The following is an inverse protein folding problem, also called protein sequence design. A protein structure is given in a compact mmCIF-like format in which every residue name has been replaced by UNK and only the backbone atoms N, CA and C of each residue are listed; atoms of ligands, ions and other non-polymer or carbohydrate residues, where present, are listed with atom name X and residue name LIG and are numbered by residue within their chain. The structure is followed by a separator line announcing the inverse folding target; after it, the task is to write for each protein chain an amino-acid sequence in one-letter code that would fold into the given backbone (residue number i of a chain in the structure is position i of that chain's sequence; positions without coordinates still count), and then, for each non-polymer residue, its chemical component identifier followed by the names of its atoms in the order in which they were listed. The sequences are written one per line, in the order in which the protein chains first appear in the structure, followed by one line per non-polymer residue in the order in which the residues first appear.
data_IF_306077310614
#
_entry.id   IF_306077310614
#
_cell.length_a   1.000
_cell.length_b   1.000
_cell.length_c   1.000
_cell.angle_alpha   90.00
_cell.angle_beta   90.00
_cell.angle_gamma   90.00
#
_symmetry.space_group_name_H-M   'P 1'
#
loop_
_entity.id
_entity.type
_entity.pdbx_description
1 polymer ?
#
# COMPACT_ATOMS: atom_id res chain seq x y z
N UNK A 1 -4.79 21.30 16.77
CA UNK A 1 -4.98 19.94 15.73
C UNK A 1 -5.53 20.05 14.25
N UNK A 2 -5.87 21.56 14.41
CA UNK A 2 -6.51 21.23 12.52
C UNK A 2 -5.94 22.00 11.74
N UNK A 3 -4.51 22.01 11.71
CA UNK A 3 -3.11 22.64 10.62
C UNK A 3 -2.88 20.91 10.38
N UNK A 4 -2.34 20.35 11.26
CA UNK A 4 -1.64 18.66 10.88
C UNK A 4 -3.05 18.02 10.59
N UNK A 5 -4.17 18.18 10.53
CA UNK A 5 -5.04 17.28 9.95
C UNK A 5 -5.34 18.23 8.42
N UNK A 6 -5.18 19.34 8.20
CA UNK A 6 -5.27 19.22 6.32
C UNK A 6 -4.00 19.08 6.05
N UNK A 7 -2.99 19.15 6.51
CA UNK A 7 -1.72 18.67 6.09
C UNK A 7 -1.67 17.38 5.55
N UNK A 8 -2.17 16.53 6.15
CA UNK A 8 -2.05 14.74 5.97
C UNK A 8 -3.34 14.65 4.78
N UNK A 9 -4.34 15.47 5.30
CA UNK A 9 -5.18 15.11 4.01
C UNK A 9 -4.86 15.59 2.53
N UNK A 10 -4.22 16.74 2.82
CA UNK A 10 -3.61 16.81 1.47
C UNK A 10 -2.63 16.83 0.77
N UNK A 11 -1.83 15.99 1.79
CA UNK A 11 -0.11 14.94 1.25
C UNK A 11 -1.03 13.44 1.06
N UNK A 12 -2.11 12.85 1.54
CA UNK A 12 -3.02 11.70 1.03
C UNK A 12 -3.48 11.73 -0.39
N UNK A 13 -4.32 13.03 -0.52
CA UNK A 13 -4.65 13.46 -1.66
C UNK A 13 -3.40 13.05 -3.09
N UNK A 14 -2.41 13.87 -2.79
CA UNK A 14 -1.58 13.82 -3.50
C UNK A 14 -1.00 12.61 -4.02
N UNK A 15 -0.77 11.76 -3.12
CA UNK A 15 -0.33 10.35 -3.05
C UNK A 15 -1.23 9.51 -3.73
N UNK A 16 -2.94 9.43 -3.62
CA UNK A 16 -3.79 9.16 -4.02
C UNK A 16 -3.82 9.71 -5.94
N UNK A 17 -3.48 10.76 -6.23
CA UNK A 17 -3.10 11.49 -7.81
C UNK A 17 -2.51 10.38 -8.47
N UNK A 18 -1.12 10.31 -7.73
CA UNK A 18 0.01 9.63 -8.21
C UNK A 18 -0.71 7.99 -8.28
N UNK A 19 -0.86 7.59 -7.47
CA UNK A 19 -1.15 5.73 -7.31
C UNK A 19 -2.25 6.03 -8.67
N UNK A 20 -3.10 6.59 -8.81
CA UNK A 20 -4.38 6.74 -10.10
C UNK A 20 -3.48 6.91 -11.06
N UNK A 21 -2.65 7.67 -11.39
CA UNK A 21 -1.88 8.08 -12.81
C UNK A 21 -1.41 6.66 -12.66
N UNK A 22 -0.34 5.81 -11.73
CA UNK A 22 0.03 4.84 -11.99
C UNK A 22 -0.69 3.42 -12.66
N UNK A 23 -1.98 3.41 -11.64
CA UNK A 23 -2.95 2.35 -11.40
C UNK A 23 -3.56 2.29 -13.30
N UNK A 24 -3.88 3.61 -13.86
CA UNK A 24 -3.96 3.49 -14.81
C UNK A 24 -3.28 2.59 -16.22
N UNK A 25 -1.87 3.11 -16.12
CA UNK A 25 -0.52 2.53 -16.78
C UNK A 25 -0.42 1.14 -16.72
N UNK A 26 -0.99 0.35 -15.36
CA UNK A 26 -0.49 -0.84 -15.43
C UNK A 26 -1.02 -1.64 -16.73
N UNK A 27 -0.42 -2.54 -17.62
CA UNK A 27 -0.94 -3.08 -18.62
C UNK A 27 -1.88 -4.50 -17.91
N UNK A 28 -2.95 -4.12 -18.59
CA UNK A 28 -4.08 -4.84 -17.88
C UNK A 28 -4.69 -6.12 -19.04
N UNK A 29 -4.60 -5.75 -20.24
CA UNK A 29 -5.12 -6.45 -21.21
C UNK A 29 -6.38 -5.55 -21.65
N UNK A 30 -7.24 -5.21 -20.84
CA UNK A 30 -8.64 -4.65 -20.51
C UNK A 30 -8.41 -2.91 -20.12
N UNK A 31 -9.11 -2.38 -20.64
CA UNK A 31 -9.19 -0.69 -19.58
C UNK A 31 -9.87 -1.13 -18.23
N UNK A 32 -9.27 -0.44 -17.32
CA UNK A 32 -10.28 -0.62 -16.00
C UNK A 32 -11.87 -0.16 -16.59
N UNK A 33 -12.31 -1.12 -15.80
CA UNK A 33 -14.20 -0.74 -16.04
C UNK A 33 -14.11 1.26 -14.96
N UNK A 34 -13.75 2.10 -15.55
CA UNK A 34 -12.69 2.78 -15.46
C UNK A 34 -13.05 3.82 -13.93
N UNK A 35 -14.55 4.13 -13.75
CA UNK A 35 -14.68 4.77 -12.64
C UNK A 35 -14.97 4.18 -11.47
N UNK A 36 -15.33 2.85 -11.47
CA UNK A 36 -15.83 1.79 -10.29
C UNK A 36 -15.00 1.43 -9.36
N UNK A 37 -13.41 1.67 -10.24
CA UNK A 37 -12.41 0.53 -9.89
C UNK A 37 -11.68 2.03 -8.78
N UNK A 38 -11.32 2.89 -9.69
CA UNK A 38 -10.63 3.86 -9.17
C UNK A 38 -10.90 4.31 -7.64
N UNK A 39 -12.42 4.86 -7.69
CA UNK A 39 -13.35 5.43 -6.33
C UNK A 39 -13.07 4.20 -5.43
N UNK A 40 -13.38 2.77 -5.36
CA UNK A 40 -13.10 1.72 -4.52
C UNK A 40 -11.72 1.81 -4.34
N UNK A 41 -10.30 1.83 -4.96
CA UNK A 41 -9.31 2.43 -4.64
C UNK A 41 -8.52 3.21 -3.60
N UNK A 42 -9.43 4.64 -4.42
CA UNK A 42 -8.98 5.66 -3.57
C UNK A 42 -9.45 5.37 -2.08
N UNK A 43 -10.85 4.77 -1.90
CA UNK A 43 -11.24 4.41 -0.45
C UNK A 43 -10.44 4.01 0.28
N UNK A 44 -10.30 2.44 -0.24
CA UNK A 44 -9.35 1.87 0.49
C UNK A 44 -7.78 2.40 1.03
N UNK A 45 -7.40 3.07 0.15
CA UNK A 45 -6.05 3.66 0.08
C UNK A 45 -6.11 4.59 1.26
N UNK A 46 -7.19 5.78 0.74
CA UNK A 46 -7.32 6.38 1.91
C UNK A 46 -7.35 5.75 3.98
N UNK A 47 -7.96 4.94 3.77
CA UNK A 47 -8.34 3.94 4.88
C UNK A 47 -6.84 3.58 5.29
N UNK A 48 -5.96 2.85 4.50
CA UNK A 48 -4.71 2.31 4.46
C UNK A 48 -3.62 3.62 5.22
N UNK A 49 -4.03 5.14 4.79
CA UNK A 49 -3.22 6.31 4.47
C UNK A 49 -3.56 6.37 6.10
N UNK A 50 -4.86 6.81 6.71
CA UNK A 50 -5.45 6.98 7.39
C UNK A 50 -4.20 6.48 9.14
N UNK A 51 -4.16 5.30 9.05
CA UNK A 51 -3.55 4.97 10.21
C UNK A 51 -1.91 4.80 10.25
N UNK A 52 -1.39 5.79 9.15
CA UNK A 52 -0.20 6.27 9.04
C UNK A 52 0.51 7.20 9.65
N UNK A 53 1.71 7.30 9.86
CA UNK A 53 2.45 8.80 10.09
C UNK A 53 1.96 10.03 9.10
N UNK A 54 2.40 11.07 9.23
CA UNK A 54 2.40 12.09 7.89
C UNK A 54 4.46 11.52 7.55
N UNK A 55 5.05 11.70 8.64
CA UNK A 55 6.27 11.39 7.81
C UNK A 55 6.28 10.21 7.14
N UNK A 56 5.58 8.96 7.40
CA UNK A 56 5.24 7.83 6.38
C UNK A 56 5.03 8.18 5.25
N UNK A 57 3.49 8.94 5.09
CA UNK A 57 2.84 9.65 4.01
C UNK A 57 3.92 9.82 3.24
N UNK A 58 4.97 10.84 4.06
CA UNK A 58 5.45 11.93 3.26
C UNK A 58 6.80 11.46 2.50
N UNK A 59 7.48 10.08 3.56
CA UNK A 59 8.29 9.30 2.23
C UNK A 59 7.79 8.47 1.54
N UNK A 60 6.83 7.82 1.42
CA UNK A 60 5.99 7.17 0.71
C UNK A 60 5.50 8.59 -0.93
N UNK A 61 4.89 9.00 -0.59
CA UNK A 61 5.03 10.11 -1.45
C UNK A 61 6.24 10.57 -2.51
N UNK A 62 7.79 10.49 -1.32
CA UNK A 62 8.93 10.96 -2.44
C UNK A 62 8.81 9.76 -3.16
N UNK A 63 8.84 8.57 -2.80
CA UNK A 63 9.43 7.18 -3.36
C UNK A 63 8.26 6.81 -5.02
N UNK A 64 6.73 7.32 -4.59
CA UNK A 64 6.04 7.68 -5.73
C UNK A 64 6.86 8.72 -6.72
N UNK A 65 7.10 9.64 -6.46
CA UNK A 65 7.84 10.56 -7.18
C UNK A 65 8.76 10.47 -8.13
N UNK A 66 9.70 9.65 -7.34
CA UNK A 66 10.92 8.99 -7.61
C UNK A 66 10.90 8.03 -8.64
N UNK A 67 9.99 7.38 -8.38
CA UNK A 67 9.66 6.24 -9.43
C UNK A 67 8.95 6.78 -10.74
N UNK A 68 7.79 7.65 -10.54
CA UNK A 68 7.66 8.58 -11.73
C UNK A 68 8.46 9.14 -12.51
N UNK A 69 9.61 10.33 -11.94
CA UNK A 69 10.71 10.89 -12.26
C UNK A 69 11.57 9.63 -13.34
N UNK A 70 12.08 8.42 -12.83
CA UNK A 70 12.50 7.38 -13.38
C UNK A 70 12.15 6.68 -14.35
N UNK A 71 10.94 6.94 -14.75
CA UNK A 71 9.96 6.20 -15.57
C UNK A 71 9.69 4.54 -15.14
N UNK A 72 9.68 4.65 -13.30
CA UNK A 72 9.10 3.55 -13.14
C UNK A 72 8.00 3.67 -12.53
N UNK A 73 6.79 2.38 -12.49
CA UNK A 73 5.64 1.98 -11.90
C UNK A 73 5.42 1.31 -10.99
N UNK A 74 5.09 1.72 -9.76
CA UNK A 74 4.93 1.23 -8.45
C UNK A 74 4.59 0.28 -8.45
N UNK A 75 2.95 0.52 -8.81
CA UNK A 75 1.62 -0.03 -9.48
C UNK A 75 2.32 -1.91 -10.44
N UNK A 76 2.68 -1.32 -11.01
CA UNK A 76 3.27 -2.32 -12.63
C UNK A 76 4.26 -3.66 -11.57
N UNK A 77 5.64 -3.18 -10.69
CA UNK A 77 6.16 -3.59 -10.34
C UNK A 77 5.57 -4.61 -9.26
N UNK A 78 4.49 -4.36 -7.93
CA UNK A 78 3.74 -4.51 -7.01
C UNK A 78 2.96 -5.53 -7.89
N UNK A 79 2.43 -5.81 -9.31
CA UNK A 79 1.83 -6.81 -9.69
C UNK A 79 2.51 -7.94 -10.44
N UNK A 80 3.65 -7.25 -11.03
CA UNK A 80 4.91 -7.89 -11.39
C UNK A 80 5.55 -9.05 -10.11
N UNK A 81 5.90 -8.85 -9.21
CA UNK A 81 6.48 -9.27 -7.97
C UNK A 81 5.42 -10.31 -7.41
N UNK A 82 3.81 -10.01 -7.41
CA UNK A 82 2.89 -10.42 -6.46
C UNK A 82 2.27 -12.06 -7.87
N UNK A 83 3.19 -11.83 -9.15
CA UNK A 83 2.97 -12.91 -10.07
C UNK A 83 4.57 -13.95 -10.06
N UNK A 84 5.67 -13.45 -9.32
CA UNK A 84 6.32 -13.91 -9.50
C UNK A 84 7.57 -13.47 -10.76
N UNK A 85 6.89 -12.50 -11.13
CA UNK A 85 7.31 -12.67 -12.40
C UNK A 85 9.00 -11.87 -12.34
N UNK A 86 9.64 -11.11 -11.43
CA UNK A 86 10.89 -10.69 -11.07
C UNK A 86 10.87 -10.69 -9.58
N UNK A 87 12.32 -10.79 -9.17
CA UNK A 87 12.55 -11.36 -8.11
C UNK A 87 12.54 -10.08 -7.12
N UNK A 88 12.59 -10.57 -5.97
CA UNK A 88 12.66 -9.72 -4.76
C UNK A 88 12.98 -7.81 -4.97
N UNK A 89 11.86 -7.31 -4.67
CA UNK A 89 12.58 -5.31 -4.92
C UNK A 89 13.39 -4.55 -3.67
N UNK A 90 13.11 -5.23 -2.47
CA UNK A 90 14.43 -4.71 -1.15
C UNK A 90 14.98 -6.16 -0.50
N UNK A 91 15.98 -5.12 0.49
CA UNK A 91 16.13 -6.06 1.32
C UNK A 91 15.89 -5.77 2.72
N UNK A 92 15.29 -5.05 3.12
CA UNK A 92 14.85 -4.47 4.44
C UNK A 92 14.47 -5.43 5.08
N UNK A 93 15.25 -5.82 6.46
CA UNK A 93 14.98 -6.36 7.80
C UNK A 93 13.58 -6.27 8.04
N UNK A 94 12.79 -5.04 7.89
CA UNK A 94 11.49 -4.69 8.29
C UNK A 94 10.41 -5.42 8.00
N UNK A 95 10.27 -5.53 6.58
CA UNK A 95 9.43 -6.40 5.44
C UNK A 95 8.50 -7.32 6.42
N UNK A 96 9.62 -8.45 6.66
CA UNK A 96 8.81 -9.60 7.25
C UNK A 96 8.35 -9.08 8.54
N UNK A 97 8.63 -7.83 9.29
CA UNK A 97 8.31 -7.89 10.88
C UNK A 97 6.45 -7.10 10.59
N UNK A 98 6.84 -6.11 9.22
CA UNK A 98 5.24 -5.11 8.72
C UNK A 98 4.33 -6.57 8.67
N UNK A 99 4.74 -7.12 7.45
CA UNK A 99 3.91 -8.45 6.97
C UNK A 99 3.00 -9.33 8.02
N UNK A 100 3.94 -10.21 9.41
CA UNK A 100 3.68 -10.37 10.02
C UNK A 100 2.68 -9.83 10.94
N UNK A 101 2.77 -8.62 11.59
CA UNK A 101 2.17 -7.90 12.11
C UNK A 101 0.47 -7.81 11.83
N UNK A 102 0.56 -7.23 10.59
CA UNK A 102 -0.72 -7.14 9.63
C UNK A 102 -1.27 -8.37 9.22
N UNK A 103 -0.84 -9.67 9.15
CA UNK A 103 -1.35 -11.20 9.02
C UNK A 103 -1.99 -11.23 10.58
N UNK A 104 -1.16 -10.67 11.59
CA UNK A 104 -1.93 -11.36 12.91
C UNK A 104 -3.08 -10.42 13.14
N UNK A 105 -3.49 -8.90 13.01
CA UNK A 105 -4.45 -7.97 12.91
C UNK A 105 -5.67 -8.56 12.49
N UNK A 106 -5.17 -9.14 10.63
CA UNK A 106 -5.68 -9.69 9.66
C UNK A 106 -6.44 -10.85 10.39
N UNK A 107 -5.87 -11.75 11.16
CA UNK A 107 -6.48 -13.18 11.56
C UNK A 107 -7.09 -12.80 13.04
N UNK A 108 -6.96 -11.91 14.01
CA UNK A 108 -7.91 -11.51 14.90
C UNK A 108 -9.30 -10.99 14.38
N UNK A 109 -8.87 -10.11 13.44
CA UNK A 109 -10.01 -9.49 12.78
C UNK A 109 -10.93 -10.46 12.50
N UNK A 110 -11.17 -11.61 11.88
CA UNK A 110 -11.35 -12.73 11.37
C UNK A 110 -11.82 -13.41 12.64
N UNK A 111 -11.25 -13.80 13.31
CA UNK A 111 -11.69 -14.04 14.73
C UNK A 111 -12.79 -13.68 15.48
N UNK A 112 -12.81 -12.06 15.54
CA UNK A 112 -13.77 -11.62 16.17
C UNK A 112 -15.21 -11.13 15.55
N UNK A 113 -14.80 -10.99 13.76
CA UNK A 113 -15.82 -11.11 12.47
C UNK A 113 -15.98 -11.69 11.91
N UNK A 114 -15.92 -13.26 11.60
CA UNK A 114 -15.78 -14.05 10.93
C UNK A 114 -17.10 -14.05 9.75
N UNK A 115 -18.14 -13.72 10.34
CA UNK A 115 -19.23 -13.25 9.17
C UNK A 115 -19.30 -12.14 8.09
N UNK A 116 -18.67 -11.05 8.54
CA UNK A 116 -17.73 -9.87 8.00
C UNK A 116 -16.87 -10.56 6.46
N UNK A 117 -15.69 -11.48 7.25
CA UNK A 117 -14.87 -11.78 6.78
C UNK A 117 -15.05 -13.19 5.58
N UNK A 118 -16.20 -13.54 5.46
CA UNK A 118 -16.61 -14.78 4.79
C UNK A 118 -16.29 -14.81 3.73
N UNK A 119 -16.41 -13.73 2.95
CA UNK A 119 -15.54 -13.05 1.29
C UNK A 119 -14.68 -12.65 1.08
N UNK A 120 -13.85 -12.50 2.86
CA UNK A 120 -12.76 -11.72 2.56
C UNK A 120 -11.21 -12.59 1.62
N UNK A 121 -10.51 -12.21 1.18
CA UNK A 121 -9.30 -12.96 0.92
C UNK A 121 -8.69 -13.96 1.85
N UNK A 122 -8.16 -15.02 1.05
CA UNK A 122 -7.13 -15.99 2.31
C UNK A 122 -5.77 -15.14 2.99
N UNK A 123 -5.48 -15.67 3.72
CA UNK A 123 -4.83 -15.17 4.35
C UNK A 123 -3.13 -15.14 3.61
N UNK A 124 -2.79 -16.68 2.70
CA UNK A 124 -1.69 -16.59 1.89
C UNK A 124 -1.64 -15.29 0.82
N UNK A 125 -3.24 -15.30 0.22
CA UNK A 125 -3.54 -14.40 -0.58
C UNK A 125 -3.31 -12.67 -0.12
N UNK A 126 -3.69 -12.24 1.22
CA UNK A 126 -3.31 -11.50 1.92
C UNK A 126 -1.69 -10.61 1.95
N UNK A 127 -0.93 -12.05 2.53
CA UNK A 127 0.06 -11.61 2.95
C UNK A 127 1.08 -11.61 1.47
N UNK A 128 0.81 -12.15 0.46
CA UNK A 128 1.35 -12.08 -0.61
C UNK A 128 0.87 -10.47 -1.99
N UNK A 129 0.03 -9.87 -1.38
CA UNK A 129 -0.38 -8.55 -2.16
C UNK A 129 0.25 -8.24 -0.92
N UNK A 130 -0.08 -7.90 0.34
CA UNK A 130 0.89 -6.88 1.04
C UNK A 130 2.56 -6.95 1.02
N UNK A 131 2.67 -8.03 0.87
CA UNK A 131 4.56 -8.21 0.70
C UNK A 131 4.99 -7.81 -0.48
N UNK A 132 4.28 -7.98 -1.50
CA UNK A 132 4.34 -7.16 -3.01
C UNK A 132 4.51 -6.04 -2.98
N UNK A 133 3.05 -5.42 -2.17
CA UNK A 133 3.28 -3.84 -2.26
C UNK A 133 4.43 -3.10 -1.70
N UNK A 134 4.83 -3.68 -0.48
CA UNK A 134 5.40 -3.04 0.49
C UNK A 134 7.11 -3.65 -0.44
N UNK A 135 7.28 -4.33 -0.75
CA UNK A 135 8.67 -5.02 -1.76
C UNK A 135 9.09 -3.69 -2.54
N UNK A 136 8.08 -2.72 -3.04
CA UNK A 136 8.15 -1.62 -3.67
C UNK A 136 8.49 -0.34 -3.42
N UNK A 137 8.08 -0.31 -1.85
CA UNK A 137 8.49 0.83 -1.42
C UNK A 137 10.12 1.16 -0.79
N UNK A 138 10.88 2.67 -0.47
CA UNK A 138 11.97 2.37 0.01
C UNK A 138 12.76 1.70 1.37
N UNK A 139 13.54 1.47 2.03
CA UNK A 139 14.05 0.79 3.42
C UNK A 139 13.84 2.22 3.99
N UNK A 140 13.46 3.64 3.94
CA UNK A 140 13.36 4.61 4.35
C UNK A 140 11.56 4.66 4.92
N UNK A 141 10.87 4.63 4.28
CA UNK A 141 9.66 4.21 4.24
C UNK A 141 8.99 3.10 4.89
N UNK A 142 9.86 2.07 4.22
CA UNK A 142 9.71 0.78 5.81
C UNK A 142 10.19 0.79 6.61
N UNK A 143 10.91 1.45 7.19
CA UNK A 143 11.34 1.80 8.49
C UNK A 143 10.35 2.49 9.39
N UNK A 144 10.08 3.75 8.92
CA UNK A 144 9.00 4.79 8.89
C UNK A 144 7.71 4.18 9.70
N UNK A 145 6.84 2.76 8.29
CA UNK A 145 5.49 2.33 8.64
C UNK A 145 6.65 1.28 9.61
N UNK A 146 7.56 0.68 9.69
CA UNK A 146 7.75 -0.03 10.93
C UNK A 146 7.43 0.51 12.41
N UNK A 147 7.74 1.90 12.37
CA UNK A 147 7.46 2.83 13.73
C UNK A 147 5.97 2.52 13.82
N UNK A 148 5.41 2.83 13.03
CA UNK A 148 4.02 3.47 12.89
C UNK A 148 3.43 2.26 13.50
N UNK A 149 4.03 1.01 13.24
CA UNK A 149 3.08 -0.39 13.23
C UNK A 149 3.80 -1.29 15.02
N UNK A 150 5.12 -0.58 15.16
CA UNK A 150 5.30 -1.10 16.37
C UNK A 150 4.92 -0.45 17.91
N UNK A 151 4.52 0.94 17.61
CA UNK A 151 4.04 1.63 18.54
C UNK A 151 2.65 1.70 18.58
N UNK A 152 2.05 0.53 18.10
CA UNK A 152 0.37 0.46 17.99
C UNK A 152 -0.15 -0.70 18.82
#
# INVERSE_FOLDING_TARGET
MRQKDSVKKNLVESILELEVKMFLRVPTGEEPSCRSDIESMKLHRSSQFAGWSVETCESYLDDLKKADQSGRNLLTLKYARMDNQIPPLTNSTHLAAICNQYVEWQLEFIRQYPNIMRRGRSIDDFKNYLSSELETYSNKTLDLLWTDVDTC
#
